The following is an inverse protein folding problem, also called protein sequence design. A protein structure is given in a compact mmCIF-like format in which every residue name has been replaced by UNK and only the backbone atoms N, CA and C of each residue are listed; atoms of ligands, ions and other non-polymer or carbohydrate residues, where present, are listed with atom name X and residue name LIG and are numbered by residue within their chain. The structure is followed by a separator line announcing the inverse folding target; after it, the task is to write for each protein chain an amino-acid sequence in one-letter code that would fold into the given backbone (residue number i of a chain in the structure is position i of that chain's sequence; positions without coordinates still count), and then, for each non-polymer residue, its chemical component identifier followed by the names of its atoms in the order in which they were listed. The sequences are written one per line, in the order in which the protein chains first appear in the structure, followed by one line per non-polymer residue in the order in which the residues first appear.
data_IF_781367955001
#
_entry.id   IF_781367955001
#
_cell.length_a   1.000
_cell.length_b   1.000
_cell.length_c   1.000
_cell.angle_alpha   90.00
_cell.angle_beta   90.00
_cell.angle_gamma   90.00
#
_symmetry.space_group_name_H-M   'P 1'
#
loop_
_entity.id
_entity.type
_entity.pdbx_description
1 polymer ?
#
# COMPACT_ATOMS: atom_id res chain seq x y z
N UNK A 1 21.64 15.94 12.74
CA UNK A 1 21.80 15.51 11.28
C UNK A 1 21.08 14.75 10.51
N UNK A 2 20.20 14.64 9.48
CA UNK A 2 19.63 13.60 9.31
C UNK A 2 20.39 12.97 8.47
N UNK A 3 20.47 11.89 8.78
CA UNK A 3 21.21 11.04 7.46
C UNK A 3 20.10 10.23 6.97
N UNK A 4 20.02 10.61 5.74
CA UNK A 4 19.45 9.65 4.65
C UNK A 4 19.55 8.50 4.93
N UNK A 5 18.30 7.48 5.08
CA UNK A 5 18.52 6.07 4.87
C UNK A 5 18.32 5.68 3.49
N UNK A 6 19.63 5.28 3.35
CA UNK A 6 19.43 4.57 1.88
C UNK A 6 19.59 3.29 1.74
N UNK A 7 18.10 3.06 1.47
CA UNK A 7 17.80 1.62 1.19
C UNK A 7 18.46 0.42 -0.21
N UNK A 8 18.86 1.30 -0.90
CA UNK A 8 18.72 0.82 -2.54
C UNK A 8 19.73 0.10 -2.57
N UNK A 9 21.26 0.17 -1.46
CA UNK A 9 21.99 -1.04 -1.74
C UNK A 9 21.88 -2.25 -0.87
N UNK A 10 21.00 -2.34 -0.23
CA UNK A 10 20.60 -3.32 0.49
C UNK A 10 19.62 -4.19 -0.06
N UNK A 11 18.65 -3.32 -0.87
CA UNK A 11 17.72 -4.20 -1.80
C UNK A 11 19.02 -4.76 -2.84
N UNK A 12 19.60 -4.32 -3.18
CA UNK A 12 20.49 -4.83 -4.60
C UNK A 12 21.34 -6.08 -3.97
N UNK A 13 21.77 -6.20 -2.65
CA UNK A 13 21.98 -7.07 -1.90
C UNK A 13 21.06 -8.39 -1.88
N UNK A 14 20.28 -8.00 -1.51
CA UNK A 14 19.15 -9.08 -1.27
C UNK A 14 18.69 -9.67 -2.40
N UNK A 15 18.72 -9.16 -3.50
CA UNK A 15 18.44 -9.52 -5.07
C UNK A 15 19.53 -10.42 -5.37
N UNK A 16 20.61 -9.76 -5.35
CA UNK A 16 21.86 -10.54 -5.70
C UNK A 16 22.13 -11.87 -5.47
N UNK A 17 21.81 -12.05 -3.70
CA UNK A 17 21.69 -13.37 -3.50
C UNK A 17 20.71 -14.16 -3.60
N UNK A 18 19.75 -13.50 -4.28
CA UNK A 18 18.42 -14.73 -3.98
C UNK A 18 18.84 -15.19 -5.84
N UNK A 19 19.14 -14.09 -6.44
CA UNK A 19 19.22 -14.56 -8.33
C UNK A 19 20.99 -15.09 -8.47
N UNK A 20 21.92 -15.53 -7.62
CA UNK A 20 22.40 -16.35 -7.02
C UNK A 20 22.07 -17.72 -7.28
N UNK A 21 21.06 -18.04 -6.51
CA UNK A 21 20.75 -19.77 -6.34
C UNK A 21 18.91 -19.40 -7.34
N UNK A 22 19.20 -19.07 -8.60
CA UNK A 22 18.13 -19.24 -9.47
C UNK A 22 18.51 -19.56 -10.44
N UNK A 23 18.50 -21.28 -10.12
CA UNK A 23 19.21 -22.14 -10.85
C UNK A 23 18.53 -23.74 -10.53
N UNK A 24 18.84 -24.51 -11.68
CA UNK A 24 18.00 -25.24 -11.89
C UNK A 24 18.28 -26.54 -10.32
N UNK A 25 17.26 -27.07 -9.72
CA UNK A 25 17.86 -28.18 -8.11
C UNK A 25 18.08 -26.74 -7.11
N UNK A 26 18.45 -26.01 -7.06
CA UNK A 26 18.78 -25.18 -6.20
C UNK A 26 17.42 -25.16 -5.13
N UNK A 27 18.25 -25.67 -3.55
CA UNK A 27 17.14 -26.26 -2.66
C UNK A 27 16.64 -24.52 -1.88
N UNK A 28 17.68 -23.66 -1.95
CA UNK A 28 18.20 -22.32 -1.40
C UNK A 28 16.95 -21.36 -2.27
N UNK A 29 17.09 -21.23 -3.68
CA UNK A 29 16.41 -20.62 -4.71
C UNK A 29 14.97 -21.30 -4.87
N UNK A 30 14.65 -22.36 -4.78
CA UNK A 30 13.27 -22.84 -4.70
C UNK A 30 12.48 -22.08 -3.51
N UNK A 31 13.29 -22.55 -2.34
CA UNK A 31 12.37 -21.97 -0.83
C UNK A 31 12.40 -20.60 -1.12
N UNK A 32 13.44 -19.84 -1.86
CA UNK A 32 13.16 -18.07 -2.35
C UNK A 32 12.26 -18.08 -3.42
N UNK A 33 11.91 -18.93 -4.19
CA UNK A 33 10.70 -18.74 -5.45
C UNK A 33 9.38 -18.96 -4.27
N UNK A 34 9.70 -19.66 -3.54
CA UNK A 34 8.35 -20.39 -2.77
C UNK A 34 7.62 -19.50 -1.74
N UNK A 35 8.60 -18.51 -1.09
CA UNK A 35 8.78 -17.30 -0.50
C UNK A 35 7.96 -16.14 -0.95
N UNK A 36 8.98 -15.58 -2.51
CA UNK A 36 8.53 -14.49 -3.40
C UNK A 36 7.20 -14.74 -4.23
N UNK A 37 7.22 -15.73 -4.84
CA UNK A 37 6.16 -15.61 -5.89
C UNK A 37 5.12 -15.40 -6.10
N UNK A 38 4.20 -15.08 -4.52
CA UNK A 38 2.85 -14.61 -4.51
C UNK A 38 2.80 -12.93 -4.30
N UNK A 39 4.19 -12.57 -3.98
CA UNK A 39 4.77 -11.39 -4.34
C UNK A 39 4.36 -10.17 -5.72
N UNK A 40 3.49 -9.17 -5.42
CA UNK A 40 3.20 -8.81 -6.86
C UNK A 40 4.01 -7.95 -7.49
N UNK A 41 4.79 -7.39 -6.23
CA UNK A 41 6.17 -6.49 -6.33
C UNK A 41 7.23 -6.53 -6.68
N UNK A 42 7.64 -7.75 -6.73
CA UNK A 42 8.93 -8.69 -6.86
C UNK A 42 8.68 -9.30 -8.64
N UNK A 43 9.15 -8.89 -9.21
CA UNK A 43 9.45 -9.81 -10.73
C UNK A 43 10.54 -10.53 -11.04
N UNK A 44 10.77 -11.78 -11.26
CA UNK A 44 11.88 -13.05 -11.13
C UNK A 44 11.30 -13.39 -11.88
N UNK A 45 12.07 -14.00 -13.22
CA UNK A 45 12.39 -14.81 -14.61
C UNK A 45 13.08 -16.08 -13.23
N UNK A 46 11.93 -16.85 -13.16
CA UNK A 46 12.68 -17.95 -12.86
C UNK A 46 12.72 -19.07 -12.94
N UNK A 47 14.10 -19.96 -12.89
CA UNK A 47 14.80 -20.94 -13.56
C UNK A 47 15.43 -22.01 -12.33
N UNK A 48 14.47 -21.49 -11.21
CA UNK A 48 14.69 -22.98 -10.22
C UNK A 48 14.25 -24.39 -10.41
N UNK A 49 13.31 -24.04 -11.30
CA UNK A 49 12.58 -25.51 -11.70
C UNK A 49 13.31 -26.32 -11.88
N UNK A 50 12.86 -27.63 -11.43
CA UNK A 50 13.71 -29.31 -11.64
C UNK A 50 13.26 -29.59 -13.27
N UNK A 51 14.70 -29.17 -14.25
CA UNK A 51 14.42 -29.56 -15.79
C UNK A 51 14.17 -31.16 -15.97
N UNK A 52 13.93 -31.82 -17.27
CA UNK A 52 14.59 -32.67 -18.06
C UNK A 52 15.86 -33.15 -17.55
N UNK A 53 16.68 -32.34 -18.22
CA UNK A 53 17.82 -32.19 -18.18
C UNK A 53 18.65 -32.45 -16.61
N UNK A 54 18.11 -31.79 -15.34
CA UNK A 54 18.68 -31.90 -13.74
C UNK A 54 17.98 -33.10 -13.90
N UNK A 55 17.05 -33.79 -14.08
CA UNK A 55 16.72 -34.89 -13.80
C UNK A 55 17.74 -36.03 -14.54
N UNK A 56 18.06 -36.24 -15.42
CA UNK A 56 18.72 -37.13 -16.27
C UNK A 56 20.12 -37.09 -15.95
N UNK A 57 21.27 -35.94 -15.18
CA UNK A 57 22.21 -35.51 -14.99
C UNK A 57 22.75 -35.63 -13.49
N UNK A 58 21.57 -34.81 -13.07
CA UNK A 58 22.28 -34.15 -11.12
C UNK A 58 21.06 -35.45 -10.14
N UNK A 59 20.01 -35.47 -10.53
CA UNK A 59 19.13 -35.89 -9.78
C UNK A 59 19.49 -37.50 -8.77
N UNK A 60 19.58 -37.89 -7.99
CA UNK A 60 19.56 -39.04 -6.82
C UNK A 60 18.75 -38.91 -5.68
N UNK A 61 17.89 -39.99 -5.95
CA UNK A 61 17.03 -39.95 -4.89
C UNK A 61 17.59 -40.39 -3.37
N UNK A 62 18.99 -40.34 -3.39
CA UNK A 62 19.62 -40.55 -2.34
C UNK A 62 20.56 -39.60 -1.76
N UNK A 63 20.21 -38.76 -2.39
CA UNK A 63 20.26 -36.88 -2.16
C UNK A 63 19.07 -36.23 -1.86
N UNK A 64 19.48 -36.05 -0.21
CA UNK A 64 18.13 -35.25 0.19
C UNK A 64 18.34 -34.02 -0.12
N UNK A 65 19.39 -33.15 -0.79
CA UNK A 65 18.91 -31.68 -1.47
C UNK A 65 18.19 -32.30 -2.88
N UNK A 66 18.17 -32.75 -3.50
CA UNK A 66 18.05 -33.40 -4.74
C UNK A 66 16.15 -34.10 -4.61
N UNK A 67 15.64 -34.51 -3.71
CA UNK A 67 14.49 -34.83 -2.97
C UNK A 67 14.24 -33.78 -2.46
N UNK A 68 14.91 -33.14 -1.99
CA UNK A 68 13.77 -31.40 -1.54
C UNK A 68 13.54 -30.39 -2.40
N UNK A 69 14.57 -30.40 -3.49
CA UNK A 69 14.60 -29.95 -4.49
C UNK A 69 12.89 -30.30 -5.15
N UNK A 70 12.98 -31.20 -5.85
CA UNK A 70 11.78 -32.06 -6.52
C UNK A 70 10.59 -31.56 -5.92
N UNK A 71 10.65 -31.59 -4.27
CA UNK A 71 9.69 -31.77 -3.36
C UNK A 71 8.77 -30.74 -3.59
N UNK A 72 9.80 -29.28 -3.55
CA UNK A 72 9.29 -28.11 -3.75
C UNK A 72 9.19 -27.61 -4.83
N UNK A 73 9.64 -28.29 -6.28
CA UNK A 73 8.97 -28.34 -7.73
C UNK A 73 7.77 -28.93 -7.91
N UNK A 74 7.66 -29.83 -7.53
CA UNK A 74 6.17 -30.68 -7.22
C UNK A 74 5.40 -29.55 -6.68
N UNK A 75 5.29 -29.06 -5.64
CA UNK A 75 4.51 -28.66 -4.72
C UNK A 75 4.03 -27.21 -5.30
N UNK A 76 4.94 -26.24 -5.98
CA UNK A 76 4.89 -25.39 -7.11
C UNK A 76 4.02 -25.92 -8.51
N UNK A 77 4.23 -27.09 -9.02
CA UNK A 77 3.35 -27.43 -10.06
C UNK A 77 2.89 -28.87 -9.86
N UNK A 78 1.70 -28.94 -9.18
CA UNK A 78 1.06 -30.52 -8.61
C UNK A 78 1.27 -31.44 -9.74
N UNK A 79 1.01 -30.71 -11.18
CA UNK A 79 1.02 -31.81 -12.82
C UNK A 79 2.31 -31.80 -13.29
N UNK A 80 3.29 -32.19 -12.16
CA UNK A 80 4.94 -31.91 -12.65
C UNK A 80 4.78 -34.00 -13.37
N UNK A 81 5.76 -34.12 -13.90
CA UNK A 81 6.15 -35.54 -14.60
C UNK A 81 7.17 -36.44 -14.04
N UNK A 82 7.33 -35.53 -12.42
CA UNK A 82 8.45 -36.54 -11.90
C UNK A 82 8.17 -36.93 -10.63
N UNK A 83 7.06 -37.28 -10.67
CA UNK A 83 6.34 -38.13 -9.48
C UNK A 83 6.69 -39.88 -8.99
N UNK A 84 7.44 -40.30 -10.03
CA UNK A 84 7.85 -41.47 -9.62
C UNK A 84 9.48 -41.02 -8.93
N UNK A 85 10.06 -40.44 -9.16
CA UNK A 85 11.17 -40.12 -9.11
C UNK A 85 11.54 -39.19 -7.82
N UNK A 86 10.25 -38.31 -7.51
CA UNK A 86 10.01 -38.10 -6.18
C UNK A 86 9.99 -38.99 -5.00
N UNK A 87 8.54 -39.39 -5.13
CA UNK A 87 8.50 -41.01 -4.59
C UNK A 87 9.39 -42.05 -3.72
N UNK A 88 10.45 -42.33 -5.16
CA UNK A 88 11.21 -43.26 -4.79
C UNK A 88 12.24 -42.55 -3.78
N UNK A 89 12.57 -40.92 -4.00
CA UNK A 89 13.82 -40.41 -2.97
C UNK A 89 12.92 -40.38 -1.69
N UNK A 90 11.27 -40.04 -1.38
CA UNK A 90 10.58 -39.76 -0.34
C UNK A 90 10.95 -41.27 0.38
N UNK A 91 10.59 -41.86 0.11
CA UNK A 91 10.70 -43.69 0.38
C UNK A 91 12.13 -44.15 0.74
N UNK A 92 12.97 -43.56 0.32
CA UNK A 92 14.64 -43.72 1.11
C UNK A 92 15.04 -42.91 2.04
N UNK A 93 14.15 -41.35 2.65
CA UNK A 93 14.57 -40.62 2.80
C UNK A 93 13.80 -40.90 4.44
N UNK A 94 13.06 -42.09 4.43
CA UNK A 94 12.38 -42.56 5.79
C UNK A 94 13.36 -43.70 6.46
N UNK A 95 14.29 -44.01 5.46
CA UNK A 95 15.42 -45.54 5.93
C UNK A 95 16.48 -44.45 6.28
N UNK A 96 16.41 -43.34 6.78
CA UNK A 96 17.72 -42.54 7.20
C UNK A 96 17.38 -41.84 9.24
N UNK A 97 17.98 -41.87 9.48
CA UNK A 97 18.41 -41.95 10.87
C UNK A 97 18.29 -39.48 10.47
N UNK A 98 17.13 -39.74 11.45
CA UNK A 98 17.11 -37.89 10.65
C UNK A 98 18.09 -37.01 11.29
N UNK A 99 19.16 -37.77 12.75
CA UNK A 99 19.48 -36.71 13.45
C UNK A 99 20.80 -37.05 13.76
N UNK A 100 21.41 -38.11 12.34
CA UNK A 100 22.71 -38.33 12.55
C UNK A 100 23.38 -37.75 11.56
N UNK A 101 24.74 -37.15 12.06
CA UNK A 101 25.57 -36.65 11.02
C UNK A 101 25.35 -35.16 11.24
N UNK A 102 26.14 -34.60 12.29
CA UNK A 102 26.15 -32.74 12.20
C UNK A 102 25.28 -32.04 11.74
N UNK A 103 26.00 -31.28 10.71
CA UNK A 103 25.05 -30.25 9.59
C UNK A 103 24.66 -30.69 8.51
N UNK A 104 24.78 -32.12 8.29
CA UNK A 104 23.90 -33.09 7.51
C UNK A 104 22.68 -33.43 7.94
N UNK A 105 22.08 -33.57 9.03
CA UNK A 105 21.16 -34.30 9.70
C UNK A 105 20.09 -33.57 9.34
N UNK A 106 19.14 -34.05 8.80
CA UNK A 106 17.61 -33.49 8.36
C UNK A 106 17.06 -32.66 9.84
N UNK A 107 17.37 -33.11 10.66
CA UNK A 107 17.01 -32.29 12.12
C UNK A 107 17.42 -30.83 11.95
N UNK A 108 18.72 -30.57 11.73
CA UNK A 108 19.71 -29.30 11.42
C UNK A 108 19.26 -28.46 10.28
N UNK A 109 18.72 -29.31 9.08
CA UNK A 109 18.36 -28.70 7.85
C UNK A 109 17.24 -28.31 7.54
N UNK A 110 16.12 -27.12 8.42
CA UNK A 110 15.28 -26.83 8.08
C UNK A 110 14.71 -26.36 6.45
N UNK A 111 15.40 -25.70 6.07
CA UNK A 111 15.56 -25.54 4.38
C UNK A 111 15.11 -27.34 3.84
N UNK A 112 15.53 -28.14 3.99
CA UNK A 112 15.80 -29.62 3.08
C UNK A 112 14.38 -30.04 3.54
N UNK A 113 14.32 -30.12 5.06
CA UNK A 113 13.17 -31.07 5.64
C UNK A 113 11.46 -30.27 5.58
N UNK A 114 11.42 -28.80 4.73
CA UNK A 114 10.28 -28.00 3.92
C UNK A 114 10.18 -28.85 2.85
N UNK A 115 11.00 -28.54 1.83
CA UNK A 115 10.63 -29.11 0.53
C UNK A 115 9.90 -30.59 0.66
N UNK A 116 11.00 -31.24 1.40
CA UNK A 116 10.33 -33.08 1.42
C UNK A 116 9.04 -33.29 1.93
N UNK A 117 8.46 -32.37 3.26
CA UNK A 117 7.21 -32.10 4.17
C UNK A 117 6.26 -31.41 2.34
N UNK A 118 6.42 -30.45 1.67
CA UNK A 118 5.87 -29.71 0.58
C UNK A 118 5.51 -31.12 -0.16
N UNK A 119 7.06 -31.67 -0.84
CA UNK A 119 6.55 -32.84 -1.88
C UNK A 119 6.18 -34.04 -1.39
N UNK A 120 5.34 -34.57 -0.14
CA UNK A 120 4.77 -35.38 0.69
C UNK A 120 2.85 -34.73 0.76
N UNK A 121 2.97 -33.33 0.65
CA UNK A 121 1.82 -33.05 0.67
C UNK A 121 1.24 -32.52 -0.43
N UNK A 122 2.39 -32.00 -1.41
CA UNK A 122 2.05 -32.45 -3.12
C UNK A 122 1.39 -33.87 -3.60
N UNK A 123 1.88 -35.06 -3.14
CA UNK A 123 1.98 -36.50 -3.56
C UNK A 123 0.56 -37.41 -2.58
N UNK A 124 -0.21 -36.59 -1.56
CA UNK A 124 -0.85 -37.05 -0.51
C UNK A 124 -0.89 -37.88 -0.31
N UNK A 125 -1.81 -38.92 -0.49
CA UNK A 125 -2.17 -40.27 0.28
C UNK A 125 -0.26 -41.06 -0.38
N UNK A 126 -0.34 -40.95 -1.53
CA UNK A 126 0.89 -41.82 -2.08
C UNK A 126 2.12 -41.41 -0.90
N UNK A 127 2.59 -40.39 -0.30
CA UNK A 127 3.56 -39.76 0.52
C UNK A 127 2.97 -39.99 2.16
N UNK A 128 2.07 -40.64 2.28
CA UNK A 128 1.33 -40.37 3.72
C UNK A 128 2.39 -40.67 4.89
N UNK A 129 2.94 -42.09 4.48
CA UNK A 129 4.04 -42.92 5.79
C UNK A 129 5.26 -42.13 5.84
N UNK A 130 5.74 -41.07 4.69
CA UNK A 130 7.04 -40.39 5.07
C UNK A 130 6.28 -38.71 5.23
N UNK A 131 5.59 -38.47 5.29
CA UNK A 131 4.24 -37.53 6.01
C UNK A 131 4.44 -37.58 7.42
N UNK A 132 4.24 -38.68 7.84
CA UNK A 132 4.06 -39.16 9.52
C UNK A 132 5.11 -39.61 9.84
N UNK A 133 6.21 -39.62 9.00
CA UNK A 133 7.88 -40.07 9.33
C UNK A 133 8.33 -38.63 9.83
N UNK A 134 7.94 -37.25 8.63
CA UNK A 134 8.68 -35.61 8.91
C UNK A 134 7.88 -35.47 10.09
N UNK A 135 6.59 -35.90 10.76
CA UNK A 135 5.89 -35.56 11.79
C UNK A 135 7.03 -35.92 13.75
N UNK A 136 7.08 -37.34 13.39
CA UNK A 136 8.09 -37.54 14.06
C UNK A 136 8.82 -36.95 14.57
N UNK A 137 9.41 -36.53 13.46
CA UNK A 137 10.92 -36.06 13.23
C UNK A 137 10.78 -35.07 14.18
N UNK A 138 9.82 -33.93 13.88
CA UNK A 138 9.45 -32.82 14.69
C UNK A 138 9.28 -32.68 15.65
N UNK A 139 8.06 -33.83 15.56
CA UNK A 139 7.43 -34.04 17.44
C UNK A 139 9.12 -34.36 17.76
N UNK A 140 10.07 -34.93 17.43
CA UNK A 140 11.36 -35.34 18.45
C UNK A 140 12.17 -34.37 18.74
N UNK A 141 12.01 -33.52 17.66
CA UNK A 141 13.13 -32.24 17.73
C UNK A 141 12.55 -31.11 18.37
N UNK A 142 11.18 -31.11 19.55
CA UNK A 142 10.59 -30.08 19.92
C UNK A 142 10.95 -30.79 21.51
N UNK A 143 10.87 -32.41 21.78
CA UNK A 143 11.11 -32.67 22.63
C UNK A 143 12.79 -32.64 22.81
N UNK A 144 13.66 -32.79 22.43
CA UNK A 144 14.87 -32.14 22.23
C UNK A 144 15.48 -30.74 22.34
N UNK A 145 14.85 -30.09 22.85
CA UNK A 145 14.43 -28.19 22.53
C UNK A 145 15.23 -27.70 21.36
N UNK A 146 15.07 -28.31 20.60
CA UNK A 146 15.59 -27.60 19.07
C UNK A 146 14.70 -27.08 18.04
N UNK A 147 14.01 -26.63 19.10
CA UNK A 147 12.67 -25.17 18.12
C UNK A 147 13.40 -24.09 18.16
N UNK A 148 14.81 -23.36 18.40
CA UNK A 148 14.47 -22.11 18.74
C UNK A 148 15.60 -21.46 18.08
N UNK A 149 16.48 -22.69 17.03
CA UNK A 149 17.97 -22.26 16.01
C UNK A 149 17.46 -21.40 14.77
N UNK A 150 15.97 -21.87 14.04
CA UNK A 150 15.34 -21.35 13.00
C UNK A 150 14.08 -21.04 13.10
N UNK A 151 13.66 -19.74 12.85
CA UNK A 151 12.05 -19.64 12.76
C UNK A 151 11.52 -20.45 11.01
N UNK A 152 12.10 -21.05 10.48
CA UNK A 152 11.61 -21.88 9.88
C UNK A 152 10.38 -23.27 10.12
N UNK A 153 11.12 -23.40 11.50
CA UNK A 153 10.84 -24.85 12.35
C UNK A 153 9.16 -24.49 12.77
N UNK A 154 9.39 -23.38 12.83
CA UNK A 154 7.53 -22.77 13.21
C UNK A 154 6.74 -23.05 11.58
N UNK A 155 7.38 -22.68 10.67
CA UNK A 155 6.54 -23.16 9.28
C UNK A 155 6.15 -24.71 9.23
N UNK A 156 7.28 -25.84 8.86
CA UNK A 156 7.57 -27.00 9.30
C UNK A 156 6.26 -27.88 9.56
N UNK A 157 6.27 -27.13 11.31
CA UNK A 157 5.39 -27.46 11.94
C UNK A 157 3.83 -27.09 10.74
N UNK A 158 3.69 -25.78 11.13
CA UNK A 158 2.48 -25.59 9.89
C UNK A 158 2.08 -26.41 9.50
N UNK A 159 2.68 -26.67 8.02
CA UNK A 159 2.83 -27.22 7.09
C UNK A 159 2.43 -28.95 7.07
N UNK A 160 3.52 -29.62 7.94
CA UNK A 160 3.27 -30.79 8.37
C UNK A 160 1.64 -31.19 9.57
N UNK A 161 1.77 -30.11 10.00
CA UNK A 161 -0.32 -30.58 11.00
C UNK A 161 -1.25 -29.84 10.83
N UNK A 162 -1.24 -28.57 9.68
CA UNK A 162 -2.24 -27.71 9.56
C UNK A 162 -2.47 -26.72 10.58
N UNK A 163 -1.92 -26.75 11.97
CA UNK A 163 -2.53 -25.94 12.69
C UNK A 163 -1.66 -24.49 12.99
N UNK A 164 -2.23 -23.60 13.21
CA UNK A 164 -1.59 -22.62 13.39
C UNK A 164 -0.78 -22.61 14.20
N UNK A 165 0.17 -21.44 14.58
CA UNK A 165 1.29 -21.45 15.44
C UNK A 165 1.83 -20.46 16.19
N UNK A 166 1.76 -20.24 17.59
CA UNK A 166 2.06 -18.79 17.85
C UNK A 166 3.74 -18.54 17.43
N UNK A 167 3.53 -17.30 17.17
CA UNK A 167 4.89 -16.79 16.38
C UNK A 167 5.10 -15.31 17.12
N UNK A 168 6.08 -15.31 18.61
CA UNK A 168 5.55 -14.09 19.13
C UNK A 168 7.33 -13.84 18.60
N UNK A 169 7.88 -12.83 18.08
CA UNK A 169 9.16 -12.19 18.38
C UNK A 169 9.93 -12.22 19.39
N UNK A 170 10.77 -12.19 19.76
CA UNK A 170 11.67 -11.22 21.31
C UNK A 170 12.12 -10.22 21.18
N UNK A 171 11.84 -9.58 21.78
CA UNK A 171 12.48 -8.27 22.11
C UNK A 171 14.21 -7.98 20.97
N UNK A 172 14.96 -9.28 21.10
CA UNK A 172 16.24 -9.22 20.34
C UNK A 172 16.27 -10.15 19.66
N UNK A 173 15.13 -10.13 18.82
CA UNK A 173 14.91 -10.73 17.30
C UNK A 173 16.13 -10.40 16.04
N UNK A 174 16.75 -11.37 15.61
CA UNK A 174 17.21 -11.24 14.63
C UNK A 174 16.09 -10.54 13.19
N UNK A 175 17.23 -9.91 12.29
CA UNK A 175 16.13 -9.42 11.08
C UNK A 175 15.68 -10.51 10.20
N UNK A 176 16.51 -11.45 10.14
CA UNK A 176 15.42 -12.40 9.49
C UNK A 176 14.44 -13.05 9.89
N UNK A 177 14.33 -12.95 11.59
CA UNK A 177 13.33 -13.50 12.83
C UNK A 177 11.96 -12.76 12.80
N UNK A 178 12.29 -11.55 12.10
CA UNK A 178 11.43 -10.28 12.03
C UNK A 178 10.33 -10.29 11.21
N UNK A 179 11.38 -10.50 9.95
CA UNK A 179 10.98 -10.70 8.23
C UNK A 179 10.25 -11.59 7.87
N UNK A 180 10.68 -12.87 8.83
CA UNK A 180 9.89 -14.21 9.04
C UNK A 180 8.68 -14.04 9.71
N UNK A 181 8.46 -13.42 11.33
CA UNK A 181 7.30 -13.51 11.80
C UNK A 181 6.10 -12.14 10.94
N UNK A 182 6.80 -11.70 10.32
CA UNK A 182 5.73 -10.87 9.14
C UNK A 182 5.28 -11.19 8.14
N UNK A 183 5.83 -11.94 7.26
CA UNK A 183 5.89 -13.39 6.43
C UNK A 183 4.90 -13.75 6.44
N UNK A 184 4.74 -14.60 7.83
CA UNK A 184 3.77 -15.39 8.50
C UNK A 184 2.72 -15.17 8.84
N UNK A 185 2.50 -13.95 9.10
CA UNK A 185 1.35 -13.15 9.49
C UNK A 185 0.38 -12.96 8.16
N UNK A 186 1.13 -12.41 7.26
CA UNK A 186 0.21 -12.12 6.38
C UNK A 186 0.16 -13.30 5.56
N UNK A 187 0.73 -14.40 5.35
CA UNK A 187 0.15 -15.72 5.33
C UNK A 187 -0.61 -16.04 6.41
N UNK A 188 -1.28 -16.32 7.27
CA UNK A 188 -1.94 -16.21 8.53
C UNK A 188 -1.91 -17.63 8.90
N UNK A 189 -0.24 -17.93 9.43
CA UNK A 189 0.15 -18.68 9.59
C UNK A 189 0.13 -18.56 11.50
N UNK A 190 0.21 -17.28 11.86
CA UNK A 190 0.18 -16.87 13.52
C UNK A 190 -1.17 -17.11 13.64
N UNK A 191 -0.97 -17.53 15.19
CA UNK A 191 -2.38 -17.58 15.90
C UNK A 191 -2.42 -16.25 16.84
N UNK A 192 -1.54 -15.48 16.88
CA UNK A 192 -1.48 -14.02 17.57
C UNK A 192 -2.30 -12.59 16.50
N UNK A 193 -3.07 -12.19 17.20
CA UNK A 193 -3.37 -10.94 16.33
C UNK A 193 -2.23 -10.49 16.74
N UNK A 194 -1.12 -9.07 16.08
CA UNK A 194 -0.84 -8.45 17.13
C UNK A 194 -1.22 -6.65 16.98
N UNK A 195 -1.14 -5.80 17.90
CA UNK A 195 -1.74 -4.10 17.56
C UNK A 195 -1.52 -3.23 16.51
N UNK A 196 -2.24 -2.55 15.91
CA UNK A 196 -1.60 -1.87 14.98
C UNK A 196 -0.23 -0.86 15.13
N UNK A 197 -0.01 -0.33 16.49
CA UNK A 197 1.12 -0.08 17.21
C UNK A 197 2.58 -0.82 16.83
N UNK A 198 2.14 -2.11 17.32
CA UNK A 198 2.92 -3.17 17.69
C UNK A 198 3.65 -3.87 15.57
N UNK A 199 2.77 -3.56 14.88
CA UNK A 199 2.79 -4.10 13.59
C UNK A 199 3.57 -2.49 12.98
N UNK A 200 3.03 -1.23 13.22
CA UNK A 200 4.06 -0.09 13.09
C UNK A 200 5.51 -0.13 13.40
N UNK A 201 6.01 -0.40 14.43
CA UNK A 201 6.64 -0.34 15.69
C UNK A 201 7.77 -1.65 14.28
N UNK A 202 7.70 -2.89 14.15
CA UNK A 202 8.27 -3.44 13.57
C UNK A 202 8.17 -3.59 12.21
N UNK A 203 7.59 -2.71 11.20
CA UNK A 203 7.77 -2.62 10.24
C UNK A 203 8.97 -1.13 10.07
N UNK A 204 8.73 -0.91 10.62
CA UNK A 204 10.68 0.67 11.00
C UNK A 204 11.06 0.05 11.07
N UNK A 205 11.25 -0.96 12.39
CA UNK A 205 12.22 -1.61 12.72
C UNK A 205 13.68 -2.38 11.65
N UNK A 206 12.27 -3.44 10.93
CA UNK A 206 12.94 -4.61 9.66
C UNK A 206 13.49 -2.91 8.49
N UNK A 207 12.81 -1.77 8.25
CA UNK A 207 13.40 -0.97 7.17
C UNK A 207 14.61 -0.02 7.81
N UNK A 208 14.53 0.09 9.10
CA UNK A 208 16.04 0.44 9.43
C UNK A 208 17.18 0.00 9.57
N UNK A 209 16.93 -1.44 9.88
CA UNK A 209 17.69 -2.51 10.47
C UNK A 209 18.17 -3.32 9.21
N UNK A 210 17.09 -3.18 7.95
CA UNK A 210 17.74 -3.13 6.69
C UNK A 210 18.58 -1.98 5.95
N UNK A 211 18.57 -0.71 6.45
CA UNK A 211 19.28 0.16 6.13
C UNK A 211 20.25 0.57 6.45
N UNK A 212 20.33 -0.09 7.81
CA UNK A 212 21.42 0.43 8.66
C UNK A 212 22.94 -0.90 9.23
N UNK A 213 21.95 -2.19 9.23
CA UNK A 213 22.93 -3.54 9.49
C UNK A 213 22.09 -4.68 9.18
N UNK A 214 22.50 -4.96 7.65
CA UNK A 214 21.67 -5.94 6.60
C UNK A 214 22.89 -7.15 6.89
N UNK A 215 22.35 -7.93 7.72
CA UNK A 215 22.70 -9.46 7.58
C UNK A 215 21.60 -10.42 7.43
N UNK A 216 22.34 -11.37 6.63
CA UNK A 216 21.86 -12.87 6.62
C UNK A 216 22.33 -13.16 5.66
N UNK A 217 22.32 -15.08 6.32
CA UNK A 217 23.55 -16.14 5.99
C UNK A 217 23.23 -17.22 4.41
N UNK A 218 22.03 -16.96 4.50
CA UNK A 218 21.24 -17.42 3.07
C UNK A 218 20.52 -16.99 2.52
N UNK A 219 20.51 -17.34 0.95
CA UNK A 219 19.41 -16.40 -0.09
C UNK A 219 17.82 -17.04 0.36
N UNK A 220 17.56 -17.62 0.87
CA UNK A 220 16.58 -17.99 1.81
C UNK A 220 16.05 -16.87 2.74
N UNK A 221 17.32 -16.49 3.89
CA UNK A 221 17.00 -15.68 4.81
C UNK A 221 16.72 -14.57 3.98
N UNK A 222 17.65 -14.04 2.94
CA UNK A 222 17.63 -12.56 2.07
C UNK A 222 16.18 -12.70 1.37
N UNK A 223 15.41 -14.06 0.60
CA UNK A 223 13.69 -13.64 0.42
C UNK A 223 13.11 -13.11 1.32
N UNK A 224 13.11 -13.89 2.30
CA UNK A 224 11.94 -13.25 4.23
C UNK A 224 12.20 -12.04 4.12
N UNK A 225 13.28 -11.33 4.40
CA UNK A 225 13.72 -9.83 4.20
C UNK A 225 13.58 -9.14 2.87
N UNK A 226 13.66 -9.50 1.98
CA UNK A 226 13.30 -8.81 0.71
C UNK A 226 11.74 -8.99 0.51
N UNK A 227 11.24 -10.01 0.68
CA UNK A 227 9.41 -10.16 0.59
C UNK A 227 9.13 -8.59 1.45
N UNK A 228 9.42 -8.62 3.03
CA UNK A 228 9.29 -7.99 4.24
C UNK A 228 9.45 -6.01 3.55
N UNK A 229 10.53 -6.18 3.47
CA UNK A 229 11.14 -4.79 3.04
C UNK A 229 10.16 -3.91 1.48
N UNK A 230 9.86 -4.77 0.94
CA UNK A 230 9.21 -4.53 -0.37
C UNK A 230 7.57 -4.27 0.01
N UNK A 231 7.44 -5.17 0.83
CA UNK A 231 6.02 -4.86 0.92
C UNK A 231 5.34 -3.73 2.37
N UNK A 232 6.68 -3.40 3.10
CA UNK A 232 6.70 -2.58 3.92
C UNK A 232 6.69 -0.75 3.30
N UNK A 233 7.61 -1.13 2.12
CA UNK A 233 7.87 0.04 1.42
C UNK A 233 6.13 0.76 0.40
N UNK A 234 5.49 -0.47 -0.39
CA UNK A 234 4.80 -0.25 -0.41
C UNK A 234 3.23 0.27 0.17
N UNK A 235 3.19 -0.83 1.84
CA UNK A 235 2.52 -0.18 2.62
C UNK A 235 2.58 1.24 3.10
N UNK A 236 3.87 1.57 3.41
CA UNK A 236 4.31 2.76 3.61
C UNK A 236 3.84 4.05 2.86
N UNK A 237 4.22 3.47 1.07
CA UNK A 237 3.78 4.51 0.38
C UNK A 237 2.54 4.75 0.27
N UNK A 238 1.57 3.65 0.33
CA UNK A 238 0.31 3.53 0.49
C UNK A 238 -0.41 4.46 1.37
N UNK A 239 0.06 4.20 2.83
CA UNK A 239 -0.63 4.96 3.86
C UNK A 239 -0.02 6.86 4.03
N UNK A 240 1.12 7.16 3.15
CA UNK A 240 1.44 8.01 3.22
C UNK A 240 0.72 8.98 2.46
N UNK A 241 0.23 8.32 0.97
CA UNK A 241 -0.50 8.49 0.26
C UNK A 241 -1.91 8.61 0.27
N UNK A 242 -2.38 8.22 1.28
CA UNK A 242 -3.76 8.53 2.28
C UNK A 242 -3.88 9.02 3.88
N UNK A 243 -3.21 9.98 4.08
CA UNK A 243 -3.12 11.46 4.93
C UNK A 243 -3.76 12.29 4.11
N UNK A 244 -5.02 12.92 4.95
CA UNK A 244 -5.97 14.53 4.40
C UNK A 244 -4.65 15.09 4.52
N UNK A 245 -3.21 15.46 4.61
CA UNK A 245 -2.06 16.37 4.16
C UNK A 245 -2.35 15.87 2.64
N UNK A 246 -2.21 14.95 2.07
CA UNK A 246 -2.55 14.98 0.56
C UNK A 246 -3.24 15.50 0.07
N UNK A 247 -4.49 15.67 0.12
CA UNK A 247 -5.87 15.89 -0.25
C UNK A 247 -5.31 17.80 -0.22
N UNK A 248 -5.15 18.22 0.64
CA UNK A 248 -4.45 19.26 0.96
C UNK A 248 -3.81 19.44 -0.19
N UNK A 249 -2.67 19.15 -0.68
CA UNK A 249 -1.33 19.50 -1.46
C UNK A 249 -2.01 19.65 -2.82
N UNK A 250 -2.89 18.30 -3.15
CA UNK A 250 -3.52 18.32 -4.17
C UNK A 250 -5.08 19.62 -4.57
N UNK A 251 -5.21 19.97 -3.67
CA UNK A 251 -6.31 21.32 -3.54
C UNK A 251 -5.45 22.52 -4.21
N UNK A 252 -4.33 22.70 -3.16
CA UNK A 252 -3.40 23.95 -3.05
C UNK A 252 -3.08 24.09 -4.56
N UNK A 253 -3.29 23.11 -5.57
CA UNK A 253 -2.75 23.39 -6.68
C UNK A 253 -4.20 23.34 -7.46
N UNK A 254 -4.99 23.77 -7.42
CA UNK A 254 -6.25 24.17 -8.14
C UNK A 254 -5.69 25.40 -9.03
N UNK A 255 -5.13 26.58 -8.31
CA UNK A 255 -4.65 28.01 -9.46
C UNK A 255 -4.06 27.20 -10.40
N UNK A 256 -3.34 26.43 -10.08
CA UNK A 256 -2.37 25.79 -11.24
C UNK A 256 -2.76 24.80 -12.33
N UNK A 257 -4.19 24.35 -11.74
CA UNK A 257 -4.67 23.42 -12.71
C UNK A 257 -5.62 23.96 -13.38
N UNK A 258 -6.01 25.08 -13.12
CA UNK A 258 -7.20 25.87 -13.30
C UNK A 258 -6.51 27.34 -14.62
N UNK A 259 -5.20 26.77 -15.07
CA UNK A 259 -4.26 27.95 -15.98
C UNK A 259 -4.94 26.91 -17.50
N UNK A 260 -5.50 25.91 -17.39
CA UNK A 260 -6.12 25.20 -18.64
C UNK A 260 -7.74 25.35 -18.93
N UNK A 261 -8.44 25.94 -18.11
CA UNK A 261 -9.53 26.40 -17.73
C UNK A 261 -9.81 27.28 -18.99
N UNK A 262 -10.19 27.16 -19.85
CA UNK A 262 -9.95 28.57 -20.45
C UNK A 262 -11.58 28.62 -21.01
N UNK A 263 -11.83 30.50 -20.98
CA UNK A 263 -13.05 30.66 -21.71
C UNK A 263 -12.97 31.44 -23.30
N UNK A 264 -13.44 30.72 -24.62
CA UNK A 264 -13.72 31.65 -25.45
C UNK A 264 -14.10 32.27 -25.76
N UNK A 265 -14.12 33.85 -25.69
CA UNK A 265 -15.60 34.20 -26.31
C UNK A 265 -14.64 34.41 -27.77
N UNK A 266 -15.77 35.12 -28.25
CA UNK A 266 -15.81 35.24 -30.52
C UNK A 266 -14.94 35.75 -30.27
N UNK A 267 -14.72 37.28 -29.45
CA UNK A 267 -13.19 38.75 -30.14
C UNK A 267 -12.39 38.50 -29.29
N UNK A 268 -11.77 37.39 -28.93
CA UNK A 268 -9.78 37.47 -28.08
C UNK A 268 -9.00 36.97 -28.69
N UNK A 269 -8.27 37.62 -29.28
CA UNK A 269 -6.54 37.26 -29.00
C UNK A 269 -6.00 36.72 -28.27
N UNK A 270 -5.99 36.85 -26.86
CA UNK A 270 -5.59 35.94 -25.83
C UNK A 270 -6.40 36.24 -24.51
N UNK A 271 -7.70 35.13 -24.22
CA UNK A 271 -8.55 35.08 -23.35
C UNK A 271 -7.90 33.87 -22.24
N UNK A 272 -8.12 34.71 -21.00
CA UNK A 272 -8.47 33.71 -19.93
C UNK A 272 -9.86 34.60 -19.06
N UNK A 273 -10.85 33.58 -18.72
CA UNK A 273 -11.31 33.84 -17.97
C UNK A 273 -12.24 32.59 -17.30
N UNK A 274 -11.71 31.95 -15.94
CA UNK A 274 -12.50 31.14 -14.67
C UNK A 274 -13.66 31.84 -14.83
N UNK A 275 -14.38 31.59 -15.96
CA UNK A 275 -15.88 31.87 -15.00
C UNK A 275 -16.44 31.16 -13.78
N UNK A 276 -16.25 31.14 -12.96
CA UNK A 276 -16.35 30.37 -12.02
C UNK A 276 -17.75 31.27 -11.14
N UNK A 277 -18.90 31.26 -11.04
CA UNK A 277 -19.82 32.05 -11.30
C UNK A 277 -20.59 31.67 -9.47
N UNK A 278 -20.45 30.45 -9.04
CA UNK A 278 -21.32 30.05 -8.24
C UNK A 278 -20.44 28.61 -7.30
N UNK A 279 -20.78 28.35 -6.18
CA UNK A 279 -20.23 26.92 -5.38
C UNK A 279 -20.45 26.03 -6.02
N UNK A 280 -21.81 25.10 -6.73
CA UNK A 280 -21.52 24.21 -7.53
C UNK A 280 -20.59 24.31 -8.26
N UNK A 281 -20.19 25.42 -9.21
CA UNK A 281 -19.02 25.31 -10.52
C UNK A 281 -17.77 24.37 -9.68
N UNK A 282 -17.78 25.05 -8.55
CA UNK A 282 -16.49 24.96 -7.79
C UNK A 282 -16.34 23.69 -7.08
N UNK A 283 -17.68 23.16 -6.90
CA UNK A 283 -17.74 21.45 -6.27
C UNK A 283 -17.60 20.55 -7.15
N UNK A 284 -18.08 21.43 -8.65
CA UNK A 284 -18.04 20.32 -9.83
C UNK A 284 -16.57 20.61 -10.67
N UNK A 285 -15.51 21.07 -10.39
CA UNK A 285 -14.07 21.51 -10.25
C UNK A 285 -13.73 20.24 -9.24
N UNK A 286 -13.87 20.56 -8.20
CA UNK A 286 -13.21 20.13 -7.08
C UNK A 286 -13.43 18.28 -7.38
N UNK A 287 -14.81 18.43 -7.65
CA UNK A 287 -15.20 16.48 -8.09
C UNK A 287 -14.09 16.31 -9.30
N UNK A 288 -14.28 16.74 -10.39
CA UNK A 288 -12.92 16.24 -11.03
C UNK A 288 -11.35 16.25 -10.68
N UNK A 289 -10.70 17.04 -9.74
CA UNK A 289 -9.54 17.23 -9.11
C UNK A 289 -9.32 15.66 -8.33
N UNK A 290 -10.60 15.53 -7.25
CA UNK A 290 -10.38 14.54 -6.51
C UNK A 290 -10.98 12.76 -6.71
N UNK A 291 -11.58 12.95 -8.28
CA UNK A 291 -12.02 11.89 -8.11
C UNK A 291 -10.87 11.25 -9.48
N UNK A 292 -10.12 12.38 -9.66
CA UNK A 292 -8.64 11.48 -10.33
C UNK A 292 -7.44 11.10 -9.82
N UNK A 293 -7.66 11.35 -7.84
CA UNK A 293 -6.75 10.24 -7.23
C UNK A 293 -7.26 9.29 -6.00
N UNK A 294 -8.48 9.80 -5.81
CA UNK A 294 -9.11 9.14 -4.79
C UNK A 294 -10.15 8.13 -5.38
N UNK A 295 -10.02 6.77 -5.27
CA UNK A 295 -11.50 6.00 -5.83
C UNK A 295 -12.72 5.70 -5.22
N UNK A 296 -12.64 6.44 -3.64
CA UNK A 296 -13.74 6.22 -3.41
C UNK A 296 -14.79 7.65 -2.69
N UNK A 297 -14.28 8.52 -3.40
CA UNK A 297 -14.83 9.85 -3.37
C UNK A 297 -16.46 9.96 -3.24
N UNK A 298 -17.07 10.69 -2.53
CA UNK A 298 -18.75 10.38 -2.26
C UNK A 298 -19.27 11.90 -2.69
N UNK A 299 -19.71 12.19 -3.26
CA UNK A 299 -20.33 13.41 -3.71
C UNK A 299 -21.74 13.61 -2.86
N UNK A 300 -21.67 14.36 -2.51
CA UNK A 300 -23.23 15.10 -1.91
C UNK A 300 -23.28 13.98 -0.40
N UNK A 301 -22.45 13.41 0.72
CA UNK A 301 -22.52 12.34 1.29
C UNK A 301 -23.79 12.66 2.36
N UNK A 302 -24.71 11.91 2.16
CA UNK A 302 -26.09 12.37 3.17
C UNK A 302 -25.00 11.64 4.59
N UNK A 303 -25.54 12.49 5.53
CA UNK A 303 -25.21 12.04 6.88
C UNK A 303 -26.31 11.87 7.83
N UNK A 304 -26.23 10.77 9.15
CA UNK A 304 -27.10 10.95 10.01
C UNK A 304 -27.87 11.99 10.39
N UNK A 305 -29.17 11.64 10.71
CA UNK A 305 -29.91 13.06 11.26
C UNK A 305 -29.35 13.20 12.40
N UNK A 306 -28.84 14.84 13.23
CA UNK A 306 -28.86 14.79 13.92
C UNK A 306 -29.87 16.47 14.64
N UNK A 307 -31.13 15.04 15.39
CA UNK A 307 -31.61 16.17 15.82
C UNK A 307 -33.33 16.30 14.62
N UNK A 308 -33.45 17.04 14.64
CA UNK A 308 -34.40 17.41 13.48
C UNK A 308 -33.83 17.85 12.15
N UNK A 309 -32.13 18.07 12.25
CA UNK A 309 -31.56 18.27 11.11
C UNK A 309 -31.14 17.40 10.21
N UNK A 310 -31.13 17.14 8.85
CA UNK A 310 -30.45 16.47 7.71
C UNK A 310 -29.14 17.39 7.18
N UNK A 311 -28.03 16.50 7.37
CA UNK A 311 -26.91 16.94 7.50
C UNK A 311 -26.17 16.32 5.90
N UNK A 312 -25.64 17.25 5.14
CA UNK A 312 -24.62 16.67 3.87
C UNK A 312 -23.28 17.20 3.74
N UNK A 313 -22.46 16.76 3.64
CA UNK A 313 -21.39 17.33 3.02
C UNK A 313 -20.95 17.27 1.64
N UNK A 314 -20.47 18.04 1.57
CA UNK A 314 -19.95 18.42 -0.30
C UNK A 314 -19.36 17.54 -0.88
N UNK A 315 -18.22 16.60 -0.05
CA UNK A 315 -17.55 14.64 -0.52
C UNK A 315 -17.35 14.62 1.09
N UNK A 316 -17.08 13.49 0.78
CA UNK A 316 -16.82 12.44 1.60
C UNK A 316 -15.46 11.49 1.22
N UNK A 317 -14.02 11.09 1.23
CA UNK A 317 -13.57 10.32 1.14
C UNK A 317 -13.40 9.40 2.32
N UNK A 318 -14.03 8.02 2.26
CA UNK A 318 -14.24 7.02 3.22
C UNK A 318 -13.56 6.39 3.76
N UNK A 319 -12.13 6.28 2.67
CA UNK A 319 -10.58 5.89 3.01
C UNK A 319 -9.64 6.51 4.35
N UNK A 320 -9.83 7.81 3.98
CA UNK A 320 -9.22 8.71 4.45
C UNK A 320 -10.04 9.56 5.82
N UNK A 321 -11.44 8.81 6.39
CA UNK A 321 -12.47 9.61 7.29
C UNK A 321 -12.20 10.62 6.97
N UNK A 322 -11.89 11.50 6.13
CA UNK A 322 -12.09 12.84 5.68
C UNK A 322 -13.59 13.65 5.11
N UNK A 323 -14.33 14.44 5.42
CA UNK A 323 -15.00 15.21 4.53
C UNK A 323 -14.09 16.52 4.16
N UNK A 324 -14.66 17.21 3.03
CA UNK A 324 -14.47 18.28 2.17
C UNK A 324 -15.39 19.22 2.08
N UNK A 325 -15.59 20.48 2.57
CA UNK A 325 -16.31 21.15 2.34
C UNK A 325 -16.19 22.42 1.59
N UNK A 326 -16.97 22.76 0.72
CA UNK A 326 -16.72 23.61 -0.10
C UNK A 326 -17.81 25.09 -0.07
N UNK A 327 -16.89 26.31 -0.38
CA UNK A 327 -17.63 27.20 0.28
C UNK A 327 -16.95 28.60 -0.87
N UNK A 328 -18.12 29.42 -1.39
CA UNK A 328 -17.76 30.11 -2.09
C UNK A 328 -17.85 31.91 -1.81
N UNK A 329 -16.77 32.75 -1.96
CA UNK A 329 -17.08 33.89 -1.42
C UNK A 329 -16.95 34.87 -2.31
N UNK A 330 -17.94 36.02 -2.09
CA UNK A 330 -18.35 36.67 -3.51
C UNK A 330 -17.95 38.25 -2.90
N UNK A 331 -17.70 38.63 -1.67
CA UNK A 331 -17.27 39.91 -1.20
C UNK A 331 -16.57 39.48 0.48
N UNK A 332 -15.56 40.59 0.68
CA UNK A 332 -14.96 40.14 1.82
C UNK A 332 -15.83 39.89 3.26
N UNK A 333 -17.25 40.34 3.04
CA UNK A 333 -17.91 40.29 3.82
C UNK A 333 -18.45 38.59 4.05
N UNK A 334 -18.24 37.60 2.83
CA UNK A 334 -18.61 36.39 3.49
C UNK A 334 -17.53 35.30 4.12
N UNK A 335 -16.53 35.80 3.81
CA UNK A 335 -15.61 35.25 5.10
C UNK A 335 -16.17 34.92 6.38
N UNK A 336 -16.25 36.05 7.03
CA UNK A 336 -17.21 35.97 8.51
C UNK A 336 -18.53 34.64 8.19
N UNK A 337 -19.02 35.28 7.24
CA UNK A 337 -20.31 34.26 7.50
C UNK A 337 -20.17 32.71 7.42
N UNK A 338 -18.80 32.74 6.14
CA UNK A 338 -18.34 31.38 6.02
C UNK A 338 -17.76 30.68 7.25
N UNK A 339 -17.03 31.71 8.00
CA UNK A 339 -16.47 30.94 9.31
C UNK A 339 -17.16 30.67 10.35
N UNK A 340 -18.69 31.36 10.30
CA UNK A 340 -19.60 30.51 11.13
C UNK A 340 -20.27 29.21 10.58
N UNK A 341 -20.57 29.42 9.02
CA UNK A 341 -21.27 28.22 8.74
C UNK A 341 -20.05 26.39 8.77
N UNK A 342 -19.40 26.89 8.55
CA UNK A 342 -18.16 25.61 8.74
C UNK A 342 -17.95 25.25 10.63
N UNK A 343 -18.57 26.47 11.32
CA UNK A 343 -18.13 26.00 12.93
C UNK A 343 -19.31 25.35 13.40
N UNK A 344 -20.46 26.08 12.67
CA UNK A 344 -21.30 25.18 12.89
C UNK A 344 -22.30 23.86 11.98
N UNK A 345 -21.53 23.41 11.17
CA UNK A 345 -21.67 22.33 10.41
C UNK A 345 -20.42 21.29 11.03
N UNK A 346 -19.38 21.71 11.04
CA UNK A 346 -17.97 21.05 11.74
C UNK A 346 -18.58 19.57 12.48
N UNK A 347 -19.45 20.00 13.96
CA UNK A 347 -20.04 19.34 14.79
C UNK A 347 -20.77 17.93 14.34
N UNK A 348 -21.70 18.10 13.72
CA UNK A 348 -22.62 17.37 12.89
C UNK A 348 -21.70 16.03 12.40
N UNK A 349 -21.16 16.89 11.16
CA UNK A 349 -20.02 16.25 10.07
C UNK A 349 -19.32 15.18 11.01
N UNK A 350 -18.50 15.99 12.63
CA UNK A 350 -17.57 15.10 12.90
C UNK A 350 -18.36 13.94 13.77
N UNK A 351 -19.69 13.99 13.83
CA UNK A 351 -20.06 13.04 14.72
C UNK A 351 -20.80 11.25 14.15
N UNK A 352 -20.37 11.47 13.16
CA UNK A 352 -20.62 10.00 12.06
C UNK A 352 -19.14 9.73 12.19
N UNK A 353 -19.00 8.03 11.84
CA UNK A 353 -17.83 7.28 12.40
C UNK A 353 -17.41 7.26 11.07
N UNK A 354 -17.98 7.81 10.22
CA UNK A 354 -17.10 7.58 8.81
C UNK A 354 -15.69 8.28 8.75
N UNK A 355 -16.01 9.51 9.87
CA UNK A 355 -15.27 11.09 9.35
C UNK A 355 -14.58 11.40 10.82
N UNK A 356 -13.62 11.14 10.92
CA UNK A 356 -12.26 12.02 11.75
C UNK A 356 -12.17 13.21 11.93
N UNK A 357 -11.91 13.87 10.55
CA UNK A 357 -11.71 15.06 10.18
C UNK A 357 -12.03 15.95 8.60
N UNK A 358 -11.78 17.39 8.63
CA UNK A 358 -12.19 18.08 8.07
C UNK A 358 -11.52 19.04 6.94
N UNK A 359 -11.32 18.99 5.36
CA UNK A 359 -10.89 20.46 4.99
C UNK A 359 -11.90 21.02 4.61
N UNK A 360 -11.59 22.46 4.63
CA UNK A 360 -12.22 23.75 4.26
C UNK A 360 -12.08 24.01 3.04
N UNK A 361 -12.11 23.94 2.01
CA UNK A 361 -12.02 24.40 0.59
C UNK A 361 -13.01 25.72 0.21
N UNK A 362 -12.05 26.76 0.22
CA UNK A 362 -12.99 28.67 -0.24
C UNK A 362 -12.73 29.20 -1.39
N UNK A 363 -13.31 29.78 -2.34
CA UNK A 363 -13.08 30.02 -3.91
C UNK A 363 -13.58 31.44 -3.35
N UNK A 364 -12.60 32.43 -3.27
CA UNK A 364 -13.07 33.62 -3.48
C UNK A 364 -12.87 34.51 -4.67
N UNK A 365 -14.38 34.71 -4.95
CA UNK A 365 -14.33 35.35 -6.24
C UNK A 365 -14.16 36.85 -6.36
N UNK A 366 -13.98 37.42 -4.77
CA UNK A 366 -13.96 39.46 -4.25
C UNK A 366 -12.76 39.28 -4.60
N UNK A 367 -11.22 38.27 -4.83
CA UNK A 367 -9.96 38.51 -4.31
C UNK A 367 -9.34 39.16 -3.24
N UNK A 368 -10.31 39.22 -2.33
CA UNK A 368 -9.95 39.71 -1.00
C UNK A 368 -8.76 39.05 -0.36
N UNK A 369 -7.68 38.62 -0.96
CA UNK A 369 -6.45 38.15 -0.37
C UNK A 369 -6.08 38.41 1.07
N UNK A 370 -6.56 39.46 1.64
CA UNK A 370 -5.63 40.31 2.78
C UNK A 370 -7.02 39.26 4.38
N UNK A 371 -7.63 38.56 3.57
CA UNK A 371 -8.87 37.97 4.91
C UNK A 371 -8.49 36.77 4.97
N UNK A 372 -7.21 36.03 3.66
CA UNK A 372 -7.19 34.50 3.60
C UNK A 372 -6.43 34.06 4.91
N UNK A 373 -5.52 34.66 5.37
CA UNK A 373 -4.87 34.34 6.61
C UNK A 373 -5.07 34.21 7.97
N UNK A 374 -6.41 35.24 8.09
CA UNK A 374 -7.13 35.60 9.20
C UNK A 374 -8.06 34.53 9.14
N UNK A 375 -9.12 34.22 8.45
CA UNK A 375 -10.26 32.86 8.50
C UNK A 375 -9.47 31.77 8.45
N UNK A 376 -7.97 31.66 7.76
CA UNK A 376 -7.43 30.11 7.80
C UNK A 376 -6.88 29.84 9.14
N UNK A 377 -6.07 31.05 9.80
CA UNK A 377 -6.52 30.67 11.46
C UNK A 377 -7.51 30.51 12.04
N UNK A 378 -8.28 31.00 11.79
CA UNK A 378 -9.59 31.47 12.43
C UNK A 378 -10.36 29.51 12.48
N UNK A 379 -10.15 29.33 11.56
CA UNK A 379 -10.84 28.11 10.96
C UNK A 379 -9.88 27.20 11.32
N UNK A 380 -8.40 26.79 11.52
CA UNK A 380 -7.78 25.89 11.79
C UNK A 380 -7.81 26.03 13.54
N UNK A 381 -8.64 27.05 14.37
CA UNK A 381 -8.45 26.53 15.29
C UNK A 381 -9.93 25.66 15.92
N UNK A 382 -10.62 25.67 14.76
CA UNK A 382 -11.52 24.45 15.28
C UNK A 382 -11.42 23.43 14.97
N UNK A 383 -11.31 22.01 16.31
CA UNK A 383 -11.03 21.32 16.70
C UNK A 383 -11.66 20.29 15.50
N UNK A 384 -10.54 19.39 14.77
CA UNK A 384 -11.07 18.33 13.47
C UNK A 384 -11.39 19.13 11.96
N UNK A 385 -11.03 20.15 12.02
CA UNK A 385 -10.39 21.09 10.90
C UNK A 385 -9.09 20.76 10.55
N UNK A 386 -8.48 19.79 9.78
CA UNK A 386 -7.32 19.71 9.53
C UNK A 386 -6.78 20.30 8.26
N UNK A 387 -7.26 21.36 7.59
CA UNK A 387 -6.94 22.24 6.72
C UNK A 387 -7.42 22.93 6.32
N UNK A 388 -7.36 23.99 6.39
CA UNK A 388 -7.96 25.24 5.37
C UNK A 388 -7.51 25.75 3.81
N UNK A 389 -7.56 25.51 2.89
CA UNK A 389 -7.18 25.50 1.44
C UNK A 389 -8.13 27.25 1.38
N UNK A 390 -7.35 28.32 0.75
CA UNK A 390 -8.80 29.32 0.01
C UNK A 390 -7.76 29.58 -1.14
N UNK A 391 -8.46 29.31 -2.10
CA UNK A 391 -7.83 29.72 -3.82
C UNK A 391 -8.66 31.54 -4.38
N UNK A 392 -7.99 32.04 -4.97
CA UNK A 392 -8.38 33.25 -5.11
C UNK A 392 -8.87 33.08 -7.11
N UNK A 393 -9.45 34.08 -7.48
CA UNK A 393 -9.77 34.61 -8.89
C UNK A 393 -8.78 34.87 -9.12
N UNK A 394 -8.32 34.75 -10.55
CA UNK A 394 -7.18 35.70 -10.80
C UNK A 394 -7.45 37.58 -10.77
N UNK A 395 -6.45 37.98 -10.31
CA UNK A 395 -6.63 39.45 -10.60
C UNK A 395 -6.66 39.88 -11.68
N UNK A 396 -6.32 39.71 -12.39
CA UNK A 396 -6.25 40.63 -14.00
C UNK A 396 -8.02 40.38 -14.31
N UNK A 397 -8.48 39.35 -14.10
CA UNK A 397 -10.32 39.19 -14.28
C UNK A 397 -11.24 40.65 -14.02
N UNK A 398 -11.98 41.14 -14.65
CA UNK A 398 -12.92 42.05 -13.98
C UNK A 398 -13.95 41.54 -13.38
N UNK A 399 -14.40 42.72 -12.19
CA UNK A 399 -15.16 42.41 -10.93
C UNK A 399 -16.35 42.10 -11.71
N UNK A 400 -17.81 41.39 -11.48
CA UNK A 400 -19.04 41.50 -11.34
C UNK A 400 -19.31 42.78 -11.77
N UNK A 401 -19.33 43.55 -10.82
CA UNK A 401 -19.67 44.82 -10.23
C UNK A 401 -19.27 45.90 -11.96
N UNK A 402 -18.48 45.94 -12.25
CA UNK A 402 -18.23 46.34 -13.93
C UNK A 402 -18.83 46.11 -15.05
N UNK A 403 -19.34 44.61 -15.13
CA UNK A 403 -19.78 43.72 -16.36
C UNK A 403 -21.25 44.45 -16.31
N UNK A 404 -22.34 44.52 -15.06
CA UNK A 404 -23.46 45.10 -15.08
C UNK A 404 -23.53 46.84 -15.20
N UNK A 405 -22.66 47.17 -15.05
CA UNK A 405 -22.60 48.75 -15.57
C UNK A 405 -22.56 49.15 -16.88
N UNK A 406 -21.70 48.04 -17.34
CA UNK A 406 -21.91 47.87 -19.18
C UNK A 406 -23.07 47.93 -19.86
N UNK A 407 -23.98 46.98 -19.66
CA UNK A 407 -25.36 47.06 -20.50
C UNK A 407 -26.61 48.17 -20.01
N UNK A 408 -26.15 48.79 -19.19
CA UNK A 408 -27.30 50.06 -18.48
C UNK A 408 -27.12 51.40 -19.36
N UNK A 409 -25.98 51.32 -20.00
CA UNK A 409 -25.86 52.65 -20.86
C UNK A 409 -25.88 52.97 -22.36
N UNK A 410 -27.43 52.95 -22.80
CA UNK A 410 -27.94 53.46 -23.70
C UNK A 410 -29.37 54.11 -23.59
N UNK A 411 -29.90 55.26 -23.05
CA UNK A 411 -30.57 55.61 -24.04
C UNK A 411 -30.03 57.27 -24.65
N UNK A 412 -30.60 57.67 -25.83
CA UNK A 412 -30.72 58.72 -26.72
C UNK A 412 -29.86 59.22 -27.51
N UNK A 413 -29.52 59.46 -28.59
CA UNK A 413 -29.36 60.50 -29.77
C UNK A 413 -28.82 60.59 -31.06
N UNK A 414 -30.02 60.43 -31.99
CA UNK A 414 -30.46 61.57 -33.25
C UNK A 414 -29.53 61.34 -34.18
N UNK A 415 -29.65 60.20 -35.46
CA UNK A 415 -29.89 61.11 -36.77
C UNK A 415 -28.18 61.69 -37.55
N UNK A 416 -28.03 61.63 -38.69
CA UNK A 416 -28.13 62.07 -39.77
C UNK A 416 -26.24 61.13 -40.95
N UNK A 417 -26.85 60.85 -41.81
CA UNK A 417 -26.49 60.58 -43.06
C UNK A 417 -26.93 59.91 -44.25
N UNK A 418 -27.38 60.57 -45.58
CA UNK A 418 -27.40 60.26 -46.54
C UNK A 418 -26.43 58.80 -47.10
N UNK A 419 -27.26 58.24 -47.85
CA UNK A 419 -26.70 57.51 -49.03
C UNK A 419 -27.22 58.14 -49.98
N UNK A 420 -25.75 58.13 -50.80
CA UNK A 420 -26.07 58.45 -52.51
C UNK A 420 -25.94 56.85 -53.07
N UNK A 421 -26.86 56.30 -53.92
CA UNK A 421 -27.16 55.32 -55.26
C UNK A 421 -26.63 56.23 -56.17
N UNK A 422 -25.75 55.32 -57.39
CA UNK A 422 -26.31 53.47 -57.68
C UNK A 422 -24.94 52.65 -57.43
#
# INVERSE_FOLDING_TARGET
MSENLYLQPSLDRLSDAVLEQNRPGSVDGLLAHHILKDNPFISIDWQVGCTQVWIDMEFKPTNLDHVSALGYFQWAQPVSKFTHQLLDGLSRVRERDAFKGDHLSLARNPTRLLGIILGCLAMGDAASETLLWCRDVLEKMNQKNMSNFDPLLSYLFYRASGTKIPIAPHSSSSLYQLAFSEWAIHHQINVNELSQQQLYERRQSILYRTATDLHFESASQAAFIWSSVTSNLFHALGAELSQPFHVSAVLQNFEASMKRWRWDGDELQKPIRWQVTQEREVQDILWLILRSYFLDVVDEDALPKLGHSTYKADFGIPSLKLIIEAKFATSKDDFKKIEKEIQEDCIPYLRDLRYESLIVFIYDDSASVQEHDITRRALLEVPGIEDVVIVSRPSQLPSKSVITQGEKKSPNGRSNAKIPTP
#
